data_IF_139275832622
#
_entry.id   IF_139275832622
#
_cell.length_a   1.000
_cell.length_b   1.000
_cell.length_c   1.000
_cell.angle_alpha   90.00
_cell.angle_beta   90.00
_cell.angle_gamma   90.00
#
_symmetry.space_group_name_H-M   'P 1'
#
loop_
_entity.id
_entity.type
_entity.pdbx_description
1 polymer ?
#
# COMPACT_ATOMS: atom_id res chain seq x y z
N UNK A 1 -4.17 6.62 -13.77
CA UNK A 1 -3.95 5.89 -13.54
C UNK A 1 -4.61 4.69 -12.95
N UNK A 2 -3.95 3.46 -13.15
CA UNK A 2 -5.07 2.60 -13.00
C UNK A 2 -4.57 1.66 -11.94
N UNK A 3 -5.23 1.13 -10.85
CA UNK A 3 -4.95 0.71 -9.47
C UNK A 3 -4.87 -1.08 -9.92
N UNK A 4 -3.74 -1.50 -9.59
CA UNK A 4 -3.75 -3.21 -9.95
C UNK A 4 -3.06 -3.69 -8.16
N UNK A 5 -4.24 -4.39 -7.63
CA UNK A 5 -4.07 -5.26 -6.72
C UNK A 5 -3.20 -6.76 -6.50
N UNK A 6 -2.44 -7.05 -6.03
CA UNK A 6 -1.83 -8.38 -6.51
C UNK A 6 -2.88 -9.03 -5.35
N UNK A 7 -3.12 -10.50 -5.74
CA UNK A 7 -4.19 -11.08 -5.30
C UNK A 7 -4.18 -10.98 -3.39
N UNK A 8 -2.98 -11.24 -2.82
CA UNK A 8 -2.96 -11.43 -1.71
C UNK A 8 -3.21 -10.26 -1.21
N UNK A 9 -3.09 -8.79 -1.38
CA UNK A 9 -3.17 -7.56 -1.19
C UNK A 9 -4.56 -7.42 -1.50
N UNK A 10 -5.61 -8.12 -2.20
CA UNK A 10 -6.64 -7.66 -2.66
C UNK A 10 -7.20 -8.22 -1.55
N UNK A 11 -7.00 -9.49 -1.31
CA UNK A 11 -7.99 -10.28 -0.63
C UNK A 11 -7.50 -9.89 0.87
N UNK A 12 -5.92 -8.69 1.53
CA UNK A 12 -6.48 -8.75 2.46
C UNK A 12 -6.97 -7.35 2.84
N UNK A 13 -7.15 -6.62 1.23
CA UNK A 13 -8.21 -4.89 1.58
C UNK A 13 -9.72 -5.16 2.06
N UNK A 14 -10.15 -6.80 1.42
CA UNK A 14 -11.39 -7.23 1.04
C UNK A 14 -11.42 -7.60 2.65
N UNK A 15 -10.92 -8.66 3.51
CA UNK A 15 -10.95 -8.65 4.60
C UNK A 15 -10.78 -7.44 5.88
N UNK A 16 -10.35 -6.40 5.46
CA UNK A 16 -10.04 -5.20 6.48
C UNK A 16 -11.18 -4.55 6.39
N UNK A 17 -12.56 -4.58 5.30
CA UNK A 17 -13.33 -3.70 5.29
C UNK A 17 -14.25 -4.08 6.27
N UNK A 18 -14.28 -5.23 7.07
CA UNK A 18 -15.37 -5.44 8.17
C UNK A 18 -14.21 -6.05 9.38
N UNK A 19 -12.73 -5.76 9.39
CA UNK A 19 -11.95 -6.49 10.68
C UNK A 19 -11.19 -4.90 10.88
N UNK A 20 -11.22 -4.02 9.89
CA UNK A 20 -10.36 -2.84 10.32
C UNK A 20 -10.73 -1.86 9.74
N UNK A 21 -11.67 -0.63 10.02
CA UNK A 21 -11.98 0.25 9.10
C UNK A 21 -11.12 1.84 8.80
N UNK A 22 -10.32 1.52 10.04
CA UNK A 22 -9.44 2.87 10.32
C UNK A 22 -7.86 2.26 9.24
N UNK A 23 -7.52 1.18 9.21
CA UNK A 23 -6.84 0.52 7.81
C UNK A 23 -7.23 1.08 6.25
N UNK A 24 -8.79 0.70 6.37
CA UNK A 24 -9.36 1.10 4.73
C UNK A 24 -9.33 2.27 4.42
N UNK A 25 -9.20 3.33 5.44
CA UNK A 25 -9.76 4.94 5.27
C UNK A 25 -7.91 5.37 4.98
N UNK A 26 -6.68 4.46 5.61
CA UNK A 26 -6.04 5.13 5.25
C UNK A 26 -5.39 4.65 4.29
N UNK A 27 -5.52 3.32 3.82
CA UNK A 27 -5.29 2.94 2.36
C UNK A 27 -5.60 3.75 1.39
N UNK A 28 -7.57 4.32 1.71
CA UNK A 28 -7.90 4.88 0.34
C UNK A 28 -6.80 6.52 0.34
N UNK A 29 -6.86 6.87 1.83
CA UNK A 29 -6.15 8.40 1.79
C UNK A 29 -4.34 7.95 0.60
N UNK A 30 -4.09 6.92 1.19
CA UNK A 30 -2.66 6.63 0.53
C UNK A 30 -2.71 6.35 -1.19
N UNK A 31 -4.08 6.15 -1.48
CA UNK A 31 -4.19 5.74 -2.99
C UNK A 31 -4.56 6.80 -3.50
N UNK A 32 -5.16 8.02 -2.74
CA UNK A 32 -5.78 8.75 -2.98
C UNK A 32 -4.67 9.99 -3.28
N UNK A 33 -3.46 10.30 -2.41
CA UNK A 33 -2.73 10.94 -2.50
C UNK A 33 -1.25 10.22 -3.53
N UNK A 34 -1.15 9.22 -3.55
CA UNK A 34 -0.29 8.47 -4.71
C UNK A 34 -1.06 8.95 -5.75
N UNK A 35 -2.19 9.07 -6.22
CA UNK A 35 -2.57 9.61 -7.62
C UNK A 35 -2.41 11.14 -7.93
N UNK A 36 -2.35 11.99 -7.06
CA UNK A 36 -2.46 12.93 -7.08
C UNK A 36 -0.51 13.53 -7.21
N UNK A 37 -0.07 12.83 -6.21
CA UNK A 37 1.75 13.52 -5.89
C UNK A 37 2.26 12.37 -6.59
N UNK A 38 2.29 11.26 -6.72
CA UNK A 38 3.18 10.28 -6.71
C UNK A 38 3.94 9.92 -6.06
N UNK A 39 5.37 9.63 -5.86
CA UNK A 39 6.30 9.27 -4.20
C UNK A 39 6.40 10.41 -3.68
N UNK A 40 6.10 12.02 -4.36
CA UNK A 40 6.39 13.01 -3.13
C UNK A 40 5.01 12.61 -2.23
N UNK A 41 4.06 11.95 -2.25
CA UNK A 41 3.01 11.97 -1.42
C UNK A 41 3.36 11.34 0.16
N UNK A 42 2.40 11.41 1.30
CA UNK A 42 2.49 11.42 2.33
C UNK A 42 2.69 10.23 3.06
N UNK A 43 2.64 10.21 4.54
CA UNK A 43 2.67 8.44 5.05
C UNK A 43 4.14 8.09 4.78
N UNK A 44 4.94 9.04 5.37
CA UNK A 44 6.54 8.24 5.98
C UNK A 44 6.61 6.97 4.44
N UNK A 45 6.72 7.63 2.97
CA UNK A 45 7.35 7.21 2.06
C UNK A 45 8.44 6.63 1.99
N UNK A 46 8.96 5.13 2.15
CA UNK A 46 10.38 4.62 2.21
C UNK A 46 10.73 3.95 0.84
N UNK A 47 11.54 3.82 0.08
CA UNK A 47 12.22 2.63 -0.66
C UNK A 47 12.45 2.12 -0.37
N UNK A 48 11.96 0.42 -0.82
CA UNK A 48 12.36 -0.89 -0.33
C UNK A 48 13.72 -1.06 -1.12
N UNK A 49 15.06 -1.14 -0.79
CA UNK A 49 16.29 -1.07 -1.25
C UNK A 49 16.06 -2.77 -1.36
N UNK A 50 16.03 -3.28 -0.50
CA UNK A 50 16.24 -4.73 -0.32
C UNK A 50 15.19 -6.03 -1.40
N UNK A 51 14.34 -4.87 -1.65
CA UNK A 51 13.13 -5.64 -2.59
C UNK A 51 13.25 -5.02 -3.97
N UNK A 52 13.78 -6.21 -4.89
CA UNK A 52 14.23 -5.76 -6.48
C UNK A 52 12.32 -5.52 -7.05
N UNK A 53 12.98 -4.30 -7.86
CA UNK A 53 11.31 -3.93 -8.45
C UNK A 53 10.87 -2.13 -8.36
N UNK A 54 11.59 -1.62 -7.21
CA UNK A 54 11.48 -0.65 -6.88
C UNK A 54 10.22 0.18 -6.45
N UNK A 55 9.87 -0.68 -5.81
CA UNK A 55 9.21 -0.86 -4.10
C UNK A 55 8.72 0.29 -3.28
N UNK A 56 8.24 0.76 -2.58
CA UNK A 56 7.80 2.07 -1.62
C UNK A 56 6.84 1.07 -1.04
N UNK A 57 7.40 1.52 0.25
CA UNK A 57 6.56 1.31 1.55
C UNK A 57 5.86 3.04 2.29
N UNK A 58 4.43 2.85 2.68
CA UNK A 58 3.95 4.09 3.33
C UNK A 58 3.47 3.54 4.64
N UNK A 59 3.40 3.93 5.74
CA UNK A 59 3.17 3.42 6.93
C UNK A 59 1.73 3.33 7.44
N UNK A 60 0.84 2.79 7.17
CA UNK A 60 0.01 2.57 7.98
C UNK A 60 -0.52 2.31 9.57
N UNK A 61 -0.17 1.87 10.15
CA UNK A 61 0.68 1.84 11.30
C UNK A 61 1.62 1.08 11.82
N UNK A 62 1.79 0.68 13.59
CA UNK A 62 2.95 0.34 14.31
C UNK A 62 2.95 -1.33 13.39
N UNK A 63 2.15 -1.72 13.09
CA UNK A 63 2.57 -3.39 12.24
C UNK A 63 2.46 -3.70 10.85
N UNK A 64 1.78 -2.55 10.17
CA UNK A 64 1.65 -2.43 8.66
C UNK A 64 1.83 -1.45 7.70
N UNK A 65 2.41 -2.13 6.81
CA UNK A 65 2.59 -1.43 5.88
C UNK A 65 1.71 -1.49 4.63
N UNK A 66 2.01 -0.08 3.74
CA UNK A 66 1.31 -0.50 2.38
C UNK A 66 2.49 -0.29 1.55
N UNK A 67 2.45 -1.46 0.35
CA UNK A 67 3.61 -2.25 -0.52
C UNK A 67 2.95 -1.77 -1.72
N UNK A 68 3.77 -0.27 -2.45
CA UNK A 68 3.82 -0.34 -3.94
C UNK A 68 4.82 0.38 -4.77
N UNK A 69 4.12 0.44 -6.34
CA UNK A 69 5.17 1.52 -7.13
C UNK A 69 4.07 1.82 -7.81
N UNK A 70 4.84 2.44 -8.60
CA UNK A 70 4.57 3.39 -9.91
C UNK A 70 5.39 2.95 -11.41
N UNK A 71 4.26 2.12 -11.94
CA UNK A 71 5.11 1.53 -13.33
C UNK A 71 4.09 1.64 -14.31
N UNK A 72 4.42 2.05 -15.32
CA UNK A 72 4.08 2.73 -16.94
C UNK A 72 1.62 2.89 -16.38
N UNK A 73 2.41 4.05 -15.86
CA UNK A 73 0.70 4.66 -15.29
C UNK A 73 -0.24 3.81 -14.60
N UNK A 74 0.49 2.86 -13.84
CA UNK A 74 -0.29 2.19 -13.38
C UNK A 74 0.10 2.26 -11.46
N UNK A 75 -0.70 2.26 -10.67
CA UNK A 75 -0.09 1.87 -9.00
C UNK A 75 -0.47 0.43 -8.84
N UNK A 76 0.78 -0.19 -8.53
CA UNK A 76 0.74 -1.49 -8.51
C UNK A 76 0.58 -1.59 -6.67
N UNK A 77 -0.17 -2.74 -6.26
CA UNK A 77 -0.09 -2.91 -4.76
C UNK A 77 0.10 -4.23 -4.12
N UNK A 78 1.00 -4.49 -3.66
CA UNK A 78 1.42 -5.73 -3.33
C UNK A 78 1.17 -6.20 -2.05
N UNK A 79 1.18 -5.38 -1.40
CA UNK A 79 0.91 -5.40 0.42
C UNK A 79 0.17 -4.64 0.78
N UNK A 80 -1.06 -4.78 2.28
CA UNK A 80 -1.20 -3.31 3.13
C UNK A 80 -1.63 -3.97 4.31
N UNK A 81 -1.56 -5.35 4.57
CA UNK A 81 -1.31 -5.84 5.32
C UNK A 81 0.04 -6.94 6.11
N UNK A 82 0.72 -6.65 7.24
CA UNK A 82 1.97 -7.62 7.66
C UNK A 82 1.13 -9.02 8.18
N UNK A 83 1.93 -9.71 7.73
CA UNK A 83 1.35 -11.18 8.31
C UNK A 83 2.08 -11.91 8.92
N UNK A 84 2.67 -11.23 10.03
CA UNK A 84 3.22 -11.33 11.73
C UNK A 84 2.91 -12.97 12.14
N UNK A 85 3.50 -13.83 12.10
CA UNK A 85 3.17 -14.72 13.31
C UNK A 85 4.43 -14.89 14.42
N UNK A 86 3.95 -14.72 15.74
CA UNK A 86 4.14 -14.56 16.62
C UNK A 86 4.81 -16.00 17.02
#
# INVERSE_FOLDING_TARGET
>A
MIVCWDEEAWDDYIALQTEDKRMVKKIHTFIRDIKRNGYDSGGQDERLRYLDGGWHSKRIDKKNRFVYRILANRLEIIQCRNHYQD
#
